data_IF_468863257851
#
_entry.id   IF_468863257851
#
_cell.length_a   1.000
_cell.length_b   1.000
_cell.length_c   1.000
_cell.angle_alpha   90.00
_cell.angle_beta   90.00
_cell.angle_gamma   90.00
#
_symmetry.space_group_name_H-M   'P 1'
#
loop_
_entity.id
_entity.type
_entity.pdbx_description
1 polymer ?
#
# COMPACT_ATOMS: atom_id res chain seq x y z
N UNK A 1 -7.24 -30.16 11.24
CA UNK A 1 -7.34 -30.22 10.07
C UNK A 1 -5.80 -30.22 9.88
N UNK A 2 -5.15 -31.39 9.40
CA UNK A 2 -3.94 -31.30 8.37
C UNK A 2 -3.51 -30.68 7.26
N UNK A 3 -2.46 -30.49 6.68
CA UNK A 3 -2.23 -29.83 5.15
C UNK A 3 -2.98 -30.92 4.34
N UNK A 4 -4.11 -31.00 3.37
CA UNK A 4 -4.47 -31.83 2.50
C UNK A 4 -3.68 -31.96 1.22
N UNK A 5 -3.49 -33.37 0.63
CA UNK A 5 -2.97 -34.29 -0.37
C UNK A 5 -2.95 -32.96 -1.62
N UNK A 6 -3.82 -31.75 -1.81
CA UNK A 6 -3.99 -30.77 -2.50
C UNK A 6 -3.00 -29.81 -2.56
N UNK A 7 -2.55 -29.67 -0.98
CA UNK A 7 -1.46 -28.48 -1.02
C UNK A 7 0.09 -28.80 -0.92
N UNK A 8 -0.08 -29.91 -1.39
CA UNK A 8 1.52 -30.69 -1.00
C UNK A 8 2.16 -29.84 -2.31
N UNK A 9 2.16 -28.78 -3.07
CA UNK A 9 3.29 -28.92 -4.28
C UNK A 9 3.84 -27.13 -3.98
N UNK A 10 5.16 -27.91 -3.91
CA UNK A 10 6.25 -26.41 -3.38
C UNK A 10 6.09 -25.25 -3.45
N UNK A 11 6.45 -24.41 -2.52
CA UNK A 11 6.32 -23.45 -1.43
C UNK A 11 7.32 -22.39 -1.23
N UNK A 12 7.41 -21.43 -2.09
CA UNK A 12 8.49 -20.34 -1.93
C UNK A 12 9.01 -19.68 0.06
N UNK A 13 10.29 -19.93 -0.39
CA UNK A 13 10.33 -19.12 1.29
C UNK A 13 11.20 -18.08 0.79
N UNK A 14 11.22 -17.20 1.93
CA UNK A 14 11.82 -15.65 1.67
C UNK A 14 13.26 -15.77 3.21
N UNK A 15 13.93 -15.84 2.36
CA UNK A 15 15.28 -15.83 3.49
C UNK A 15 16.43 -15.53 2.90
N UNK A 16 17.44 -14.57 3.36
CA UNK A 16 18.44 -13.71 2.26
C UNK A 16 19.06 -14.98 1.43
N UNK A 17 19.12 -14.71 0.16
CA UNK A 17 19.72 -15.36 -0.76
C UNK A 17 20.91 -15.58 -0.70
N UNK A 18 22.05 -14.84 0.05
CA UNK A 18 23.67 -14.55 -0.19
C UNK A 18 24.21 -15.22 0.22
N UNK A 19 23.35 -16.72 1.79
CA UNK A 19 24.19 -17.36 2.23
C UNK A 19 23.37 -18.05 2.44
N UNK A 20 23.80 -19.06 1.60
CA UNK A 20 24.00 -20.70 1.55
C UNK A 20 24.13 -21.40 2.70
N UNK A 21 23.42 -22.23 3.51
CA UNK A 21 23.56 -22.60 4.38
C UNK A 21 23.91 -24.25 4.19
N UNK A 22 25.65 -24.26 4.11
CA UNK A 22 26.17 -25.56 3.83
C UNK A 22 26.12 -26.80 4.92
N UNK A 23 25.28 -26.29 6.12
CA UNK A 23 25.76 -27.14 7.24
C UNK A 23 23.86 -27.44 7.57
N UNK A 24 22.73 -27.43 6.87
CA UNK A 24 21.51 -27.14 7.39
C UNK A 24 20.88 -28.37 6.79
N UNK A 25 20.56 -29.43 7.13
CA UNK A 25 19.75 -30.79 6.00
C UNK A 25 18.27 -30.75 6.04
N UNK A 26 17.73 -30.69 4.69
CA UNK A 26 16.40 -30.02 3.98
C UNK A 26 16.57 -28.84 3.15
N UNK A 27 17.11 -28.19 3.61
CA UNK A 27 17.40 -26.89 2.73
C UNK A 27 18.19 -27.55 1.62
N UNK A 28 17.99 -26.89 0.68
CA UNK A 28 18.44 -27.21 -0.72
C UNK A 28 18.62 -25.65 -1.73
N UNK A 29 18.93 -25.58 -2.74
CA UNK A 29 19.57 -24.24 -3.50
C UNK A 29 19.60 -25.31 -4.52
N UNK A 30 18.21 -25.18 -5.58
CA UNK A 30 18.12 -25.17 -7.01
C UNK A 30 18.46 -24.14 -7.95
N UNK A 31 20.09 -24.69 -8.74
CA UNK A 31 19.83 -23.02 -9.55
C UNK A 31 18.78 -22.95 -10.70
N UNK A 32 18.47 -21.66 -10.82
CA UNK A 32 17.37 -21.34 -11.79
C UNK A 32 17.54 -21.68 -13.26
N UNK A 33 19.06 -21.34 -13.59
CA UNK A 33 19.33 -21.41 -14.59
C UNK A 33 20.62 -22.51 -14.60
N UNK A 34 20.86 -23.34 -15.72
CA UNK A 34 22.16 -24.36 -15.48
C UNK A 34 23.51 -23.87 -15.92
N UNK A 35 24.43 -23.73 -14.72
CA UNK A 35 25.65 -22.95 -15.01
C UNK A 35 25.69 -21.72 -14.56
N UNK A 36 24.49 -21.18 -13.71
CA UNK A 36 24.88 -19.88 -13.15
C UNK A 36 24.49 -19.63 -11.39
N UNK A 37 25.60 -20.16 -10.93
CA UNK A 37 25.93 -20.43 -9.25
C UNK A 37 25.04 -19.82 -8.63
N UNK A 38 25.54 -18.03 -9.08
CA UNK A 38 24.85 -16.94 -8.70
C UNK A 38 23.30 -16.75 -8.30
N UNK A 39 22.99 -17.55 -9.27
CA UNK A 39 20.99 -17.49 -9.23
C UNK A 39 20.15 -18.80 -8.93
N UNK A 40 20.04 -19.08 -7.87
CA UNK A 40 19.96 -20.45 -6.97
C UNK A 40 18.61 -19.88 -6.36
N UNK A 41 17.81 -20.54 -6.34
CA UNK A 41 16.54 -20.98 -5.85
C UNK A 41 16.07 -21.56 -4.30
N UNK A 42 15.85 -20.97 -3.06
CA UNK A 42 15.47 -21.94 -1.78
C UNK A 42 14.43 -22.85 -2.02
N UNK A 43 14.54 -24.40 -2.23
CA UNK A 43 14.09 -25.39 -2.39
C UNK A 43 13.77 -25.55 -0.72
N UNK A 44 12.61 -25.24 -0.45
CA UNK A 44 12.08 -25.97 0.93
C UNK A 44 11.30 -27.67 0.96
N UNK A 45 11.74 -28.36 1.66
CA UNK A 45 10.72 -29.85 1.72
C UNK A 45 9.80 -29.41 2.67
N UNK A 46 8.84 -30.63 2.31
CA UNK A 46 7.31 -30.29 2.46
C UNK A 46 7.49 -30.56 4.02
N UNK A 47 8.54 -31.27 4.42
CA UNK A 47 8.92 -31.53 6.09
C UNK A 47 8.89 -30.73 6.74
N UNK A 48 9.86 -29.82 6.25
CA UNK A 48 10.02 -28.50 6.96
C UNK A 48 9.08 -27.59 7.25
N UNK A 49 8.17 -27.43 6.15
CA UNK A 49 7.16 -26.28 6.14
C UNK A 49 6.10 -27.07 6.89
N UNK A 50 5.37 -28.54 6.89
CA UNK A 50 4.40 -29.35 8.10
C UNK A 50 5.02 -29.22 8.95
N UNK A 51 6.67 -29.19 9.93
CA UNK A 51 6.76 -29.27 10.89
C UNK A 51 6.74 -27.57 11.00
N UNK A 52 6.92 -26.61 10.67
CA UNK A 52 6.56 -25.27 10.92
C UNK A 52 4.99 -24.92 10.88
N UNK A 53 3.78 -25.80 10.50
CA UNK A 53 2.62 -25.66 10.44
C UNK A 53 2.21 -26.11 11.59
N UNK A 54 2.55 -27.35 11.85
CA UNK A 54 2.27 -28.41 13.02
C UNK A 54 2.52 -27.51 14.37
N UNK A 55 3.94 -26.75 14.21
CA UNK A 55 4.27 -25.89 15.65
C UNK A 55 3.45 -24.65 15.59
N UNK A 56 2.87 -23.97 14.35
CA UNK A 56 2.09 -22.99 15.12
C UNK A 56 0.66 -23.42 15.27
N UNK A 57 0.00 -24.15 14.48
CA UNK A 57 -1.27 -24.87 14.96
C UNK A 57 -1.34 -25.39 16.63
N UNK A 58 -0.71 -25.92 16.75
CA UNK A 58 -0.13 -27.00 18.01
C UNK A 58 -0.16 -25.66 19.13
N UNK A 59 0.38 -24.52 18.81
CA UNK A 59 1.18 -23.54 19.70
C UNK A 59 -0.66 -22.93 20.11
N UNK A 60 -1.17 -22.45 18.63
CA UNK A 60 -2.62 -22.01 18.52
C UNK A 60 -3.62 -22.89 19.36
N UNK A 61 -3.90 -23.58 19.46
CA UNK A 61 -4.72 -24.57 20.06
C UNK A 61 -4.53 -25.24 21.28
N UNK A 62 -3.42 -25.46 21.70
CA UNK A 62 -2.86 -25.35 23.38
C UNK A 62 -3.26 -24.42 23.68
N UNK A 63 -3.24 -23.18 23.53
CA UNK A 63 -3.41 -21.58 24.07
C UNK A 63 -4.76 -21.45 23.98
N UNK A 64 -6.06 -21.80 23.30
CA UNK A 64 -7.22 -21.22 22.91
C UNK A 64 -7.92 -22.35 23.03
N UNK A 65 -8.64 -22.47 24.51
CA UNK A 65 -9.63 -23.29 24.54
C UNK A 65 -11.32 -22.82 24.48
N UNK A 66 -11.15 -23.30 22.81
CA UNK A 66 -12.96 -23.01 22.83
C UNK A 66 -13.81 -23.03 23.30
N UNK A 67 -14.19 -24.28 24.12
CA UNK A 67 -15.23 -24.90 25.60
C UNK A 67 -15.12 -23.60 26.12
N UNK A 68 -14.93 -22.42 26.58
CA UNK A 68 -15.08 -21.22 27.20
C UNK A 68 -15.29 -20.33 26.64
N UNK A 69 -15.65 -20.06 25.51
CA UNK A 69 -16.35 -19.14 24.61
C UNK A 69 -17.06 -19.65 23.71
N UNK A 70 -18.95 -19.12 24.04
CA UNK A 70 -19.64 -19.46 23.45
C UNK A 70 -20.07 -19.22 22.19
N UNK A 71 -19.77 -19.74 20.83
CA UNK A 71 -20.22 -19.78 19.88
C UNK A 71 -21.54 -19.20 19.46
N UNK A 72 -22.18 -18.46 18.93
CA UNK A 72 -23.40 -18.24 18.95
C UNK A 72 -23.99 -18.33 17.09
N UNK A 73 -24.86 -18.38 16.97
CA UNK A 73 -25.22 -17.98 15.65
C UNK A 73 -24.93 -16.46 14.85
N UNK A 74 -24.21 -15.66 15.67
CA UNK A 74 -24.03 -14.94 15.15
C UNK A 74 -22.64 -14.44 15.54
N UNK A 75 -21.84 -15.84 15.17
CA UNK A 75 -20.63 -15.38 14.84
C UNK A 75 -19.42 -15.46 16.48
N UNK A 76 -18.04 -15.42 15.99
CA UNK A 76 -16.93 -15.43 17.34
C UNK A 76 -17.51 -13.91 17.91
N UNK A 77 -17.02 -14.34 19.34
CA UNK A 77 -16.85 -13.60 20.73
C UNK A 77 -16.19 -12.21 20.38
N UNK A 78 -16.11 -10.75 20.52
CA UNK A 78 -14.96 -10.11 21.18
C UNK A 78 -13.70 -10.62 22.04
N UNK A 79 -14.36 -11.09 22.81
CA UNK A 79 -13.35 -12.03 24.23
C UNK A 79 -12.32 -12.84 23.42
N UNK A 80 -13.23 -13.75 22.41
CA UNK A 80 -12.59 -15.00 21.54
C UNK A 80 -11.27 -14.43 21.01
N UNK A 81 -11.93 -13.22 20.06
CA UNK A 81 -10.81 -12.72 19.23
C UNK A 81 -9.61 -11.68 19.80
N UNK A 82 -10.09 -11.25 21.10
CA UNK A 82 -9.05 -10.80 21.94
C UNK A 82 -8.49 -11.90 22.53
N UNK A 83 -8.88 -12.98 22.89
CA UNK A 83 -7.88 -13.68 23.31
C UNK A 83 -6.86 -14.30 22.53
N UNK A 84 -6.96 -14.50 21.04
CA UNK A 84 -6.27 -14.94 19.91
C UNK A 84 -5.30 -14.27 20.12
N UNK A 85 -5.59 -12.81 19.25
CA UNK A 85 -4.88 -11.43 20.11
C UNK A 85 -3.82 -11.49 20.72
N UNK A 86 -4.03 -12.14 22.27
CA UNK A 86 -2.97 -12.30 23.65
C UNK A 86 -2.13 -12.90 23.22
N UNK A 87 -2.70 -13.87 22.48
CA UNK A 87 -1.96 -15.45 22.35
C UNK A 87 -0.73 -15.03 21.42
N UNK A 88 -1.27 -14.23 20.34
CA UNK A 88 -0.05 -13.38 19.43
C UNK A 88 1.02 -12.81 19.57
N UNK A 89 -0.02 -11.99 20.27
CA UNK A 89 1.42 -10.97 20.77
C UNK A 89 2.44 -11.20 22.27
N UNK A 90 1.84 -12.32 22.84
CA UNK A 90 2.70 -12.98 24.15
C UNK A 90 3.61 -13.94 23.58
N UNK A 91 3.57 -14.10 22.28
CA UNK A 91 4.23 -15.33 21.41
C UNK A 91 4.99 -14.69 20.61
N UNK A 92 4.89 -13.87 19.65
CA UNK A 92 5.12 -13.45 18.49
C UNK A 92 5.36 -11.74 18.17
N UNK A 93 4.99 -11.24 19.48
CA UNK A 93 4.81 -9.58 18.59
C UNK A 93 6.14 -9.41 18.42
N UNK A 94 7.21 -9.67 18.94
CA UNK A 94 8.93 -9.35 18.60
C UNK A 94 9.35 -9.72 17.42
N UNK A 95 8.73 -10.30 16.90
CA UNK A 95 9.44 -10.77 15.42
C UNK A 95 8.54 -10.61 14.28
N UNK A 96 7.26 -9.86 14.29
CA UNK A 96 6.03 -9.60 13.44
C UNK A 96 6.26 -7.63 13.58
N UNK A 97 5.48 -7.11 12.77
CA UNK A 97 5.44 -5.79 12.16
C UNK A 97 3.92 -5.48 12.39
N UNK A 98 3.21 -3.89 12.55
CA UNK A 98 2.24 -4.68 12.97
C UNK A 98 1.09 -4.93 12.44
N UNK A 99 0.94 -5.24 11.34
CA UNK A 99 0.28 -5.53 10.10
C UNK A 99 0.42 -7.09 10.15
N UNK A 100 1.34 -7.27 10.28
CA UNK A 100 1.89 -9.11 10.29
C UNK A 100 1.27 -9.71 11.58
N UNK A 101 0.90 -8.65 12.83
CA UNK A 101 0.34 -9.21 13.81
C UNK A 101 -1.13 -9.59 13.54
N UNK A 102 -1.55 -8.50 12.94
CA UNK A 102 -3.02 -8.48 12.70
C UNK A 102 -3.81 -9.99 11.60
N UNK A 103 -2.53 -10.20 10.61
CA UNK A 103 -2.21 -11.29 9.62
C UNK A 103 -2.52 -13.03 10.92
N UNK A 104 -1.29 -12.60 11.34
CA UNK A 104 -1.02 -13.65 12.43
C UNK A 104 -2.87 -13.87 13.38
N UNK A 105 -3.02 -12.97 13.55
CA UNK A 105 -4.13 -13.34 14.44
C UNK A 105 -5.70 -14.12 13.57
N UNK A 106 -5.41 -13.43 12.15
CA UNK A 106 -6.80 -14.06 11.77
C UNK A 106 -6.27 -16.00 11.23
N UNK A 107 -4.93 -15.68 10.88
CA UNK A 107 -4.72 -17.47 10.21
C UNK A 107 -4.65 -18.19 11.57
N UNK A 108 -4.74 -17.59 12.93
CA UNK A 108 -4.88 -18.48 14.00
C UNK A 108 -6.27 -18.26 14.24
N UNK A 109 -7.36 -17.73 13.90
CA UNK A 109 -8.11 -17.85 13.88
C UNK A 109 -9.30 -19.14 12.78
N UNK A 110 -8.45 -18.65 11.68
CA UNK A 110 -8.74 -19.63 10.85
C UNK A 110 -8.37 -20.95 11.19
N UNK A 111 -7.10 -22.04 11.82
CA UNK A 111 -6.84 -22.66 12.51
C UNK A 111 -7.52 -23.23 13.42
N UNK A 112 -8.49 -22.63 14.43
CA UNK A 112 -9.34 -22.30 15.51
C UNK A 112 -10.83 -22.37 14.88
N UNK A 113 -11.09 -22.69 13.28
CA UNK A 113 -12.40 -22.63 12.72
C UNK A 113 -13.33 -21.88 12.72
N UNK A 114 -12.95 -20.64 12.96
CA UNK A 114 -13.59 -19.39 12.97
C UNK A 114 -13.45 -18.53 11.72
N UNK A 115 -14.43 -19.20 11.02
CA UNK A 115 -14.51 -18.86 9.25
C UNK A 115 -14.89 -17.40 9.62
N UNK A 116 -15.67 -16.42 10.65
CA UNK A 116 -16.41 -15.27 10.24
C UNK A 116 -15.15 -14.10 10.70
N UNK A 117 -14.08 -14.18 11.29
CA UNK A 117 -12.96 -13.65 11.37
C UNK A 117 -11.65 -13.28 10.18
N UNK A 118 -11.77 -12.09 9.39
CA UNK A 118 -11.30 -11.60 8.48
C UNK A 118 -10.58 -10.25 8.95
N UNK A 119 -9.81 -10.38 7.98
CA UNK A 119 -8.45 -8.87 7.94
C UNK A 119 -9.01 -7.77 7.12
N UNK A 120 -9.17 -6.78 8.33
CA UNK A 120 -9.49 -5.10 7.79
C UNK A 120 -8.79 -4.49 7.61
N UNK A 121 -8.43 -3.24 6.51
CA UNK A 121 -7.27 -3.03 6.00
C UNK A 121 -7.74 -1.21 5.77
N UNK A 122 -7.06 -0.61 6.04
CA UNK A 122 -7.26 0.90 6.04
C UNK A 122 -5.48 0.91 4.92
N UNK A 123 -5.21 2.26 4.72
CA UNK A 123 -4.06 2.41 3.75
C UNK A 123 -3.08 2.57 4.90
N UNK A 124 -2.61 2.35 5.91
CA UNK A 124 -1.27 2.64 7.16
C UNK A 124 -1.83 1.18 7.83
N UNK A 125 -2.80 0.76 8.32
CA UNK A 125 -3.39 0.42 9.49
C UNK A 125 -4.10 -1.23 9.27
N UNK A 126 -4.40 -2.44 10.21
CA UNK A 126 -4.45 -3.33 10.09
C UNK A 126 -5.09 -3.73 11.38
N UNK A 127 -6.54 -4.36 11.37
CA UNK A 127 -7.15 -4.88 12.43
C UNK A 127 -8.16 -6.01 11.86
N UNK A 128 -9.28 -6.27 12.80
CA UNK A 128 -9.71 -7.45 12.28
C UNK A 128 -11.27 -7.32 12.51
N UNK A 129 -12.09 -7.51 11.21
CA UNK A 129 -13.48 -8.00 11.33
C UNK A 129 -14.32 -9.19 11.70
N UNK A 130 -15.28 -9.04 12.11
CA UNK A 130 -16.05 -11.05 12.51
C UNK A 130 -17.37 -10.40 12.98
N UNK A 131 -18.17 -11.70 13.49
CA UNK A 131 -19.54 -11.34 13.52
C UNK A 131 -20.38 -11.70 12.17
N UNK A 132 -22.02 -11.21 12.34
CA UNK A 132 -22.32 -11.84 10.91
C UNK A 132 -22.17 -10.26 10.30
N UNK A 133 -21.95 -10.65 8.83
CA UNK A 133 -21.35 -9.70 7.83
C UNK A 133 -19.95 -9.09 7.97
N UNK A 134 -19.05 -9.21 9.36
CA UNK A 134 -18.02 -8.32 9.83
C UNK A 134 -18.55 -6.95 10.52
N UNK A 135 -19.42 -7.04 11.00
CA UNK A 135 -20.39 -5.62 11.12
C UNK A 135 -19.58 -5.37 12.57
N UNK A 136 -18.67 -6.45 13.28
CA UNK A 136 -17.71 -6.04 14.35
C UNK A 136 -16.19 -5.93 14.40
N UNK A 137 -15.91 -4.99 14.98
CA UNK A 137 -14.49 -4.51 14.81
C UNK A 137 -13.65 -4.76 16.13
N UNK A 138 -12.69 -5.14 15.89
CA UNK A 138 -11.31 -5.61 17.11
C UNK A 138 -9.94 -4.98 16.68
N UNK A 139 -9.85 -4.64 17.26
CA UNK A 139 -8.10 -3.43 17.10
C UNK A 139 -7.14 -4.94 17.95
N UNK A 140 -6.25 -5.41 17.49
CA UNK A 140 -5.63 -6.84 17.48
C UNK A 140 -4.09 -6.24 17.47
N UNK A 141 -3.98 -5.27 17.23
CA UNK A 141 -2.18 -5.02 17.08
C UNK A 141 -2.18 -3.39 17.55
N UNK A 142 -0.86 -3.39 17.38
CA UNK A 142 -0.50 -1.52 17.53
C UNK A 142 -0.78 -0.57 16.47
N UNK A 143 -0.42 0.71 16.57
CA UNK A 143 0.33 1.24 15.25
C UNK A 143 0.99 2.58 16.02
N UNK A 144 1.73 2.99 14.70
CA UNK A 144 2.71 3.96 15.05
C UNK A 144 3.97 3.61 16.42
N UNK A 145 4.22 4.75 17.15
CA UNK A 145 4.88 4.83 18.29
C UNK A 145 4.41 5.27 19.45
N UNK A 146 4.66 4.80 20.41
CA UNK A 146 4.17 5.19 21.73
C UNK A 146 2.30 5.43 22.13
N UNK A 147 1.86 4.84 21.71
CA UNK A 147 0.48 4.79 21.68
C UNK A 147 -0.59 4.07 22.53
N UNK A 148 -1.64 4.19 23.15
CA UNK A 148 -2.04 3.19 24.19
C UNK A 148 -2.74 2.06 23.36
N UNK A 149 -2.35 1.00 24.05
CA UNK A 149 -2.66 -0.63 23.99
C UNK A 149 -4.42 -0.12 23.69
N UNK A 150 -5.03 -0.49 22.36
CA UNK A 150 -6.02 0.09 22.10
C UNK A 150 -6.93 -1.66 21.68
N UNK A 151 -5.72 -2.65 21.74
CA UNK A 151 -6.46 -3.86 21.88
C UNK A 151 -7.47 -4.69 22.40
N UNK A 152 -8.69 -5.36 21.17
CA UNK A 152 -9.85 -5.56 21.63
C UNK A 152 -11.11 -4.49 21.84
N UNK A 153 -10.75 -3.23 21.41
CA UNK A 153 -11.86 -1.63 20.86
C UNK A 153 -12.23 -1.35 19.82
N UNK A 154 -13.23 -1.03 19.75
CA UNK A 154 -13.96 -0.77 18.49
C UNK A 154 -12.90 0.34 17.26
N UNK A 155 -13.05 0.36 16.09
CA UNK A 155 -12.39 1.20 15.53
C UNK A 155 -13.07 2.51 15.60
N UNK A 156 -14.78 2.41 15.74
CA UNK A 156 -16.00 3.32 15.65
C UNK A 156 -15.33 4.96 15.94
N UNK A 157 -14.52 5.11 16.98
CA UNK A 157 -14.07 6.56 17.07
C UNK A 157 -13.16 7.11 16.30
N UNK A 158 -12.14 6.28 15.52
CA UNK A 158 -11.52 6.67 14.74
C UNK A 158 -12.07 6.71 13.38
N UNK A 159 -13.33 6.14 12.81
CA UNK A 159 -13.78 6.34 11.88
C UNK A 159 -14.86 7.96 12.31
N UNK A 160 -15.81 7.67 13.20
CA UNK A 160 -16.50 8.87 13.66
C UNK A 160 -15.64 10.26 13.62
N UNK A 161 -14.34 10.34 13.87
CA UNK A 161 -13.60 11.45 14.03
C UNK A 161 -13.14 11.69 12.55
N UNK A 162 -13.03 10.95 11.73
CA UNK A 162 -12.73 11.29 10.09
C UNK A 162 -11.33 11.20 9.69
N UNK A 163 -10.41 10.22 10.96
CA UNK A 163 -9.23 10.48 10.68
C UNK A 163 -8.82 9.38 9.62
N UNK A 164 -7.85 9.57 8.72
CA UNK A 164 -7.51 9.19 7.67
C UNK A 164 -7.03 7.27 7.55
N UNK A 165 -5.96 7.19 9.25
CA UNK A 165 -5.69 5.83 9.64
C UNK A 165 -7.08 4.87 9.18
N UNK A 166 -8.57 5.35 9.51
CA UNK A 166 -9.70 4.53 9.61
C UNK A 166 -10.51 5.19 7.86
N UNK A 167 -10.50 5.46 7.25
CA UNK A 167 -10.95 5.46 6.17
C UNK A 167 -12.30 6.01 5.95
N UNK A 168 -12.84 6.92 7.36
CA UNK A 168 -14.19 7.53 7.47
C UNK A 168 -14.81 6.04 7.35
N UNK A 169 -14.51 5.07 7.57
CA UNK A 169 -15.35 3.42 7.34
C UNK A 169 -14.96 2.98 6.30
N UNK A 170 -14.41 3.30 5.16
CA UNK A 170 -14.33 2.93 3.47
C UNK A 170 -12.88 2.14 3.36
N UNK A 171 -12.77 1.15 4.89
CA UNK A 171 -11.63 0.29 4.33
C UNK A 171 -11.83 -0.68 3.96
N UNK A 172 -10.77 -1.47 3.78
CA UNK A 172 -11.03 -2.90 3.19
C UNK A 172 -11.69 -3.69 4.03
N UNK A 173 -12.63 -4.43 3.93
CA UNK A 173 -12.87 -5.94 4.75
C UNK A 173 -12.64 -6.98 4.04
N UNK A 174 -11.48 -7.37 3.88
CA UNK A 174 -11.03 -8.67 3.42
C UNK A 174 -11.41 -10.07 3.20
N UNK A 175 -12.01 -11.15 2.23
CA UNK A 175 -12.11 -12.31 2.11
C UNK A 175 -10.73 -12.60 1.96
N UNK A 176 -10.83 -14.48 2.20
CA UNK A 176 -10.04 -15.42 1.91
C UNK A 176 -8.77 -15.18 0.67
N UNK A 177 -9.45 -14.52 -0.12
CA UNK A 177 -8.43 -14.13 -1.53
C UNK A 177 -8.00 -13.04 -1.23
N UNK A 178 -8.93 -11.82 -0.19
CA UNK A 178 -7.82 -10.80 -0.60
C UNK A 178 -6.70 -10.31 0.79
N UNK A 179 -6.82 -11.45 1.95
CA UNK A 179 -6.05 -11.90 2.70
C UNK A 179 -4.59 -12.52 1.78
N UNK A 180 -4.83 -13.60 0.85
CA UNK A 180 -3.52 -14.18 0.21
C UNK A 180 -3.52 -12.99 -0.30
N UNK A 181 -3.87 -11.70 -1.31
CA UNK A 181 -3.29 -10.45 -1.90
C UNK A 181 -2.73 -9.81 -0.83
N UNK A 182 -2.96 -9.38 0.50
CA UNK A 182 -2.52 -9.25 1.46
C UNK A 182 -0.95 -9.81 1.62
N UNK A 183 -0.68 -11.14 1.71
CA UNK A 183 0.66 -11.38 1.73
C UNK A 183 1.28 -11.72 0.83
N UNK A 184 0.98 -11.49 -0.21
CA UNK A 184 1.44 -11.59 -1.79
C UNK A 184 1.84 -10.19 -1.59
N UNK A 185 1.63 -8.98 -1.17
CA UNK A 185 1.84 -7.50 -1.38
C UNK A 185 2.89 -7.02 -0.09
N UNK A 186 2.92 -7.97 1.21
CA UNK A 186 3.32 -8.22 2.09
C UNK A 186 5.34 -8.64 1.87
N UNK A 187 5.11 -9.30 0.58
CA UNK A 187 6.57 -9.81 0.37
C UNK A 187 7.17 -8.38 0.12
N UNK A 188 8.83 -8.37 1.07
CA UNK A 188 9.75 -7.46 1.28
C UNK A 188 10.99 -8.03 0.02
N UNK A 189 10.82 -7.44 -1.14
CA UNK A 189 12.16 -8.01 -2.13
C UNK A 189 14.04 -6.79 -1.73
N UNK A 190 13.32 -6.26 -0.77
CA UNK A 190 14.81 -5.46 -0.58
C UNK A 190 15.91 -6.22 0.48
N UNK A 191 17.16 -6.49 -0.04
CA UNK A 191 18.21 -6.75 0.64
C UNK A 191 18.70 -6.13 1.15
N UNK A 192 18.89 -4.45 0.83
CA UNK A 192 19.39 -3.83 1.82
C UNK A 192 18.82 -2.10 1.42
N UNK A 193 19.59 -1.27 1.74
CA UNK A 193 19.03 -0.07 1.13
C UNK A 193 18.94 0.36 -0.46
N UNK A 194 19.84 -0.10 -0.76
CA UNK A 194 20.15 0.02 -2.71
C UNK A 194 19.78 -1.51 -3.45
N UNK A 195 19.59 -2.41 -2.84
CA UNK A 195 19.40 -3.76 -3.57
C UNK A 195 17.98 -4.74 -3.51
N UNK A 196 17.68 -4.94 -4.40
CA UNK A 196 16.38 -5.47 -4.17
C UNK A 196 16.65 -7.03 -4.75
N UNK A 197 15.85 -8.33 -4.07
CA UNK A 197 16.05 -9.32 -5.05
C UNK A 197 15.07 -9.43 -6.10
N UNK A 198 15.79 -9.75 -7.57
CA UNK A 198 14.83 -9.86 -8.81
C UNK A 198 14.22 -11.38 -8.47
N UNK A 199 14.53 -12.05 -7.70
CA UNK A 199 13.61 -13.34 -7.63
C UNK A 199 12.48 -13.09 -6.99
N UNK A 200 12.32 -12.45 -5.79
CA UNK A 200 11.21 -11.59 -4.88
C UNK A 200 10.48 -10.90 -5.68
N UNK A 201 10.65 -9.94 -6.60
CA UNK A 201 10.11 -9.32 -7.36
C UNK A 201 9.27 -10.09 -8.32
N UNK A 202 9.77 -10.75 -8.94
CA UNK A 202 9.19 -11.51 -10.53
C UNK A 202 8.82 -12.38 -9.43
N UNK A 203 8.57 -13.43 -8.08
CA UNK A 203 7.83 -13.90 -7.45
C UNK A 203 6.09 -13.16 -7.23
N UNK A 204 6.59 -12.03 -6.61
CA UNK A 204 5.54 -10.96 -6.16
C UNK A 204 4.43 -10.33 -8.06
N UNK A 205 5.63 -10.33 -8.24
CA UNK A 205 4.45 -9.85 -10.11
C UNK A 205 4.13 -11.05 -10.49
N UNK A 206 4.43 -12.08 -10.57
CA UNK A 206 3.46 -13.25 -10.84
C UNK A 206 2.53 -13.63 -10.06
N UNK A 207 2.39 -13.82 -8.58
CA UNK A 207 1.30 -13.97 -8.09
C UNK A 207 0.56 -13.05 -8.15
N UNK A 208 0.57 -11.59 -7.99
CA UNK A 208 -0.06 -10.38 -8.08
C UNK A 208 -0.82 -10.53 -9.56
N UNK A 209 -0.30 -11.02 -10.61
CA UNK A 209 -0.83 -11.40 -11.92
C UNK A 209 -2.07 -12.22 -11.70
N UNK A 210 -1.56 -13.80 -11.29
CA UNK A 210 -2.50 -14.90 -11.03
C UNK A 210 -3.87 -14.44 -9.82
N UNK A 211 -3.58 -13.31 -9.49
CA UNK A 211 -4.37 -12.67 -8.39
C UNK A 211 -5.41 -12.01 -8.91
N UNK A 212 -5.07 -10.92 -10.09
CA UNK A 212 -5.43 -10.14 -11.04
C UNK A 212 -6.38 -10.69 -12.01
N UNK A 213 -5.72 -11.31 -12.42
CA UNK A 213 -6.42 -12.65 -13.89
C UNK A 213 -7.97 -13.37 -13.42
N UNK A 214 -7.56 -13.81 -11.88
CA UNK A 214 -9.04 -13.92 -11.15
C UNK A 214 -9.91 -13.25 -10.83
N UNK A 215 -10.04 -12.43 -11.28
CA UNK A 215 -10.38 -10.58 -10.13
C UNK A 215 -10.34 -10.28 -8.64
N UNK A 216 -9.87 -11.27 -8.23
CA UNK A 216 -9.18 -11.48 -6.41
C UNK A 216 -8.74 -9.93 -6.61
N UNK A 217 -7.94 -8.98 -6.89
CA UNK A 217 -7.80 -7.68 -6.79
C UNK A 217 -8.88 -6.61 -6.93
N UNK A 218 -10.18 -6.64 -7.66
CA UNK A 218 -10.82 -5.80 -8.02
C UNK A 218 -11.48 -4.72 -7.11
N UNK A 219 -10.74 -5.12 -5.70
CA UNK A 219 -11.38 -4.58 -4.38
C UNK A 219 -10.25 -4.55 -3.59
N UNK A 220 -9.15 -4.45 -4.33
CA UNK A 220 -7.36 -4.30 -3.72
C UNK A 220 -6.84 -3.35 -4.11
N UNK A 221 -6.93 -1.79 -4.23
CA UNK A 221 -6.64 -1.29 -4.91
C UNK A 221 -5.19 -0.46 -4.90
N UNK A 222 -4.39 -0.94 -3.90
CA UNK A 222 -3.53 -1.08 -3.27
C UNK A 222 -2.52 -1.47 -4.35
N UNK A 223 -2.95 -3.00 -3.97
CA UNK A 223 -2.14 -4.60 -4.67
C UNK A 223 -2.54 -4.11 -6.22
N UNK A 224 -3.69 -3.14 -6.63
CA UNK A 224 -3.22 -3.30 -8.23
C UNK A 224 -2.38 -2.02 -8.53
N UNK A 225 -1.91 -0.86 -7.27
CA UNK A 225 -0.95 0.15 -7.29
C UNK A 225 0.53 -0.78 -7.48
N UNK A 226 0.59 -1.42 -6.51
CA UNK A 226 2.12 -2.55 -6.67
C UNK A 226 2.48 -3.33 -8.18
N UNK A 227 1.05 -3.71 -8.16
CA UNK A 227 1.30 -4.79 -9.78
C UNK A 227 1.89 -3.98 -10.64
N UNK A 228 1.31 -2.61 -10.92
CA UNK A 228 1.05 -1.50 -12.06
C UNK A 228 2.57 -1.43 -11.81
N UNK A 229 3.20 -1.25 -10.60
CA UNK A 229 5.15 -0.38 -10.50
C UNK A 229 5.69 -1.55 -10.90
N UNK A 230 4.97 -2.91 -10.67
CA UNK A 230 6.01 -4.01 -10.87
C UNK A 230 6.01 -4.40 -12.32
N UNK A 231 4.80 -4.18 -13.02
CA UNK A 231 5.08 -4.45 -14.73
C UNK A 231 5.58 -2.95 -15.74
N UNK A 232 5.79 -1.68 -14.89
CA UNK A 232 6.38 -0.67 -15.59
C UNK A 232 8.06 -1.00 -15.07
N UNK A 233 8.80 -1.61 -13.67
CA UNK A 233 9.88 -1.88 -13.98
C UNK A 233 10.38 -3.37 -14.72
N UNK A 234 9.57 -3.79 -15.10
CA UNK A 234 9.65 -5.39 -15.80
C UNK A 234 8.67 -5.83 -16.41
N UNK A 235 8.16 -5.19 -17.60
CA UNK A 235 7.45 -5.91 -18.07
C UNK A 235 6.93 -7.28 -18.92
N UNK A 236 5.89 -7.93 -18.66
CA UNK A 236 5.49 -9.31 -18.51
C UNK A 236 4.99 -8.92 -20.22
N UNK A 237 5.54 -9.55 -21.26
CA UNK A 237 4.67 -9.96 -23.06
C UNK A 237 3.42 -10.18 -22.76
N UNK A 238 2.35 -9.03 -23.28
CA UNK A 238 1.30 -9.36 -23.56
C UNK A 238 0.32 -9.52 -22.10
N UNK A 239 1.15 -8.76 -21.01
CA UNK A 239 0.06 -8.18 -20.04
C UNK A 239 -0.10 -6.85 -20.36
N UNK A 240 -1.11 -6.85 -19.15
CA UNK A 240 -1.97 -5.30 -19.53
C UNK A 240 -0.92 -3.81 -19.11
N UNK A 241 -0.86 -3.15 -19.85
CA UNK A 241 0.04 -1.46 -19.61
C UNK A 241 -0.24 -1.07 -18.04
N UNK A 242 0.86 -0.82 -17.72
CA UNK A 242 0.84 -0.35 -16.33
C UNK A 242 -0.19 0.77 -15.78
N UNK A 243 -0.26 1.81 -16.85
CA UNK A 243 -1.41 2.99 -16.86
C UNK A 243 -2.80 2.64 -16.84
N UNK A 244 -2.82 1.51 -17.06
CA UNK A 244 -4.36 0.98 -17.15
C UNK A 244 -4.79 0.58 -15.72
N UNK A 245 -3.77 -0.44 -15.54
CA UNK A 245 -3.86 -0.51 -14.19
C UNK A 245 -3.82 0.14 -13.09
N UNK A 246 -3.25 1.05 -13.25
CA UNK A 246 -3.30 2.34 -12.11
C UNK A 246 -4.64 2.67 -12.34
N UNK A 247 -5.30 3.06 -13.23
CA UNK A 247 -6.55 3.72 -13.32
C UNK A 247 -7.54 2.53 -12.92
N UNK A 248 -7.54 1.48 -13.00
CA UNK A 248 -8.41 0.75 -12.83
C UNK A 248 -8.10 1.05 -10.83
N UNK A 249 -6.94 0.68 -10.10
CA UNK A 249 -6.52 0.72 -9.04
C UNK A 249 -7.35 1.77 -8.15
N UNK A 250 -7.83 3.34 -9.50
CA UNK A 250 -8.13 4.39 -8.91
C UNK A 250 -10.01 3.98 -9.27
N UNK A 251 -10.06 3.38 -10.17
CA UNK A 251 -11.81 2.77 -10.44
C UNK A 251 -12.06 2.15 -9.34
N UNK A 252 -11.58 1.32 -8.71
CA UNK A 252 -11.61 0.02 -7.40
C UNK A 252 -12.24 1.12 -6.31
N UNK A 253 -11.37 2.21 -5.90
CA UNK A 253 -11.25 2.97 -4.83
C UNK A 253 -12.85 4.19 -5.17
N UNK A 254 -13.16 4.20 -6.22
CA UNK A 254 -14.32 4.81 -6.49
C UNK A 254 -15.31 4.30 -6.22
N UNK A 255 -15.72 2.93 -6.92
CA UNK A 255 -16.44 1.94 -7.27
C UNK A 255 -17.03 1.25 -5.60
N UNK A 256 -15.98 1.05 -4.62
CA UNK A 256 -15.73 -0.13 -3.65
C UNK A 256 -15.77 0.67 -1.98
N UNK A 257 -15.35 1.88 -2.58
CA UNK A 257 -14.40 2.79 -1.24
C UNK A 257 -14.80 4.29 -1.22
N UNK A 258 -16.12 4.49 -1.72
CA UNK A 258 -16.67 6.17 -2.08
C UNK A 258 -15.83 6.68 -2.22
N UNK A 259 -14.63 6.18 -2.85
CA UNK A 259 -13.36 7.34 -3.71
C UNK A 259 -12.66 8.15 -2.44
N UNK A 260 -12.64 7.03 -1.44
CA UNK A 260 -12.00 7.70 -0.09
C UNK A 260 -10.31 7.29 -0.16
N UNK A 261 -9.73 6.46 -0.92
CA UNK A 261 -8.76 6.09 -0.84
C UNK A 261 -7.54 6.95 -1.31
N UNK A 262 -6.28 7.04 -0.69
CA UNK A 262 -5.29 8.13 -1.34
C UNK A 262 -4.19 7.79 -2.12
N UNK A 263 -3.75 6.70 -1.26
CA UNK A 263 -2.87 6.09 -2.31
C UNK A 263 -3.12 5.75 -3.89
N UNK A 264 -3.87 5.41 -4.15
CA UNK A 264 -4.45 5.15 -6.08
C UNK A 264 -3.96 5.98 -6.89
N UNK A 265 -4.26 7.30 -6.12
CA UNK A 265 -3.63 8.50 -6.80
C UNK A 265 -2.35 8.66 -6.47
N UNK A 266 -1.41 8.56 -5.48
CA UNK A 266 -0.39 8.70 -5.49
C UNK A 266 0.58 7.80 -5.91
N UNK A 267 0.16 6.42 -6.37
CA UNK A 267 0.32 5.43 -7.30
C UNK A 267 0.81 5.60 -9.04
N UNK A 268 -0.59 6.25 -9.14
CA UNK A 268 -0.71 6.88 -10.60
C UNK A 268 0.23 8.05 -10.50
N UNK A 269 0.05 9.10 -9.79
CA UNK A 269 1.01 10.37 -9.93
C UNK A 269 2.56 9.98 -9.57
N UNK A 270 2.95 9.10 -9.33
CA UNK A 270 3.99 8.29 -9.25
C UNK A 270 4.72 7.91 -10.40
N UNK A 271 3.83 7.05 -11.29
CA UNK A 271 3.96 6.73 -12.58
C UNK A 271 4.09 7.26 -13.52
N UNK A 272 3.19 8.67 -13.42
CA UNK A 272 3.15 9.96 -14.60
C UNK A 272 4.89 10.72 -14.14
N UNK A 273 5.23 10.78 -12.76
CA UNK A 273 6.55 11.56 -12.14
C UNK A 273 8.11 10.83 -13.04
N UNK A 274 7.50 9.36 -12.97
CA UNK A 274 8.97 8.56 -13.14
C UNK A 274 8.70 8.73 -15.16
N UNK A 275 7.55 8.38 -15.40
CA UNK A 275 7.51 8.87 -16.98
C UNK A 275 7.56 10.35 -17.60
N UNK A 276 8.31 11.40 -16.51
CA UNK A 276 8.24 13.06 -17.26
C UNK A 276 6.58 13.33 -17.70
N UNK A 277 5.71 13.06 -17.61
CA UNK A 277 4.70 13.92 -17.70
C UNK A 277 4.00 14.24 -16.57
N UNK A 278 4.32 15.62 -16.04
CA UNK A 278 4.22 16.23 -15.61
C UNK A 278 2.85 17.21 -14.91
N UNK A 279 2.11 17.13 -16.55
CA UNK A 279 0.72 17.65 -16.34
C UNK A 279 -0.11 16.55 -15.23
N UNK A 280 0.25 15.56 -16.00
CA UNK A 280 -0.98 14.14 -15.65
C UNK A 280 -0.39 14.07 -13.83
N UNK A 281 1.32 13.99 -13.56
CA UNK A 281 1.72 13.68 -12.39
C UNK A 281 0.87 15.14 -11.23
N UNK A 282 1.09 16.41 -11.79
CA UNK A 282 0.38 17.41 -10.89
C UNK A 282 -1.28 17.02 -10.36
N UNK A 283 -2.13 16.75 -11.83
CA UNK A 283 -3.26 16.41 -11.56
C UNK A 283 -3.80 15.34 -10.63
N UNK A 284 -2.98 14.19 -10.75
CA UNK A 284 -2.92 13.21 -10.07
C UNK A 284 -2.62 13.23 -8.09
N UNK A 285 -1.77 14.41 -8.35
CA UNK A 285 -1.65 14.37 -6.87
C UNK A 285 -2.76 15.66 -6.12
N UNK A 286 -3.22 16.83 -6.92
CA UNK A 286 -4.20 17.52 -6.76
C UNK A 286 -5.62 16.41 -6.78
N UNK A 287 -5.95 15.12 -7.15
CA UNK A 287 -7.11 14.53 -6.94
C UNK A 287 -6.48 13.54 -5.71
N UNK A 288 -5.50 13.44 -5.15
CA UNK A 288 -5.47 12.58 -4.13
C UNK A 288 -5.60 13.81 -2.93
N UNK A 289 -4.85 14.80 -2.95
CA UNK A 289 -5.62 16.03 -2.21
C UNK A 289 -7.18 16.56 -2.31
N UNK A 290 -7.80 16.26 -3.23
CA UNK A 290 -9.05 16.26 -3.47
C UNK A 290 -10.08 15.42 -2.65
N UNK A 291 -9.09 14.16 -2.03
CA UNK A 291 -9.91 13.03 -1.56
C UNK A 291 -9.43 13.45 0.29
N UNK A 292 -8.15 13.92 0.24
CA UNK A 292 -7.96 14.29 1.63
C UNK A 292 -8.37 15.56 2.33
N UNK A 293 -9.10 15.95 1.73
CA UNK A 293 -9.43 17.71 2.17
C UNK A 293 -11.12 17.30 3.06
N UNK A 294 -11.49 16.31 2.71
CA UNK A 294 -12.57 15.85 3.49
C UNK A 294 -12.43 14.91 4.73
N UNK A 295 -11.18 14.75 5.54
CA UNK A 295 -10.80 14.38 6.44
C UNK A 295 -10.27 15.47 7.61
N UNK A 296 -9.92 14.50 8.66
CA UNK A 296 -9.76 15.76 9.89
C UNK A 296 -8.24 14.68 10.26
N UNK A 297 -7.40 15.49 10.44
CA UNK A 297 -5.42 15.35 10.74
C UNK A 297 -5.68 15.06 12.32
N UNK A 298 -5.17 13.77 12.47
CA UNK A 298 -4.52 13.60 13.52
C UNK A 298 -3.54 12.63 13.47
N UNK A 299 -2.79 12.94 14.89
CA UNK A 299 -1.26 12.46 14.78
C UNK A 299 -0.84 11.07 14.34
N UNK A 300 -1.86 10.64 14.46
CA UNK A 300 -1.61 9.02 14.17
C UNK A 300 -1.93 8.71 12.26
N UNK A 301 -2.39 10.04 11.58
CA UNK A 301 -2.04 10.57 10.44
C UNK A 301 -1.00 10.78 9.37
N UNK A 302 0.36 10.47 10.59
CA UNK A 302 1.68 11.10 9.90
C UNK A 302 2.41 10.49 8.89
N UNK A 303 1.84 9.65 8.40
CA UNK A 303 2.28 8.79 7.48
C UNK A 303 2.12 9.07 6.22
N UNK A 304 0.66 9.79 6.07
CA UNK A 304 0.72 10.51 4.87
C UNK A 304 0.42 11.83 4.76
N UNK A 305 0.59 12.32 5.99
CA UNK A 305 1.15 13.99 6.05
C UNK A 305 2.53 13.94 5.62
N UNK A 306 3.52 12.80 5.95
CA UNK A 306 4.81 13.03 5.35
C UNK A 306 5.00 12.81 3.54
N UNK A 307 3.90 12.32 3.45
CA UNK A 307 3.68 12.07 1.68
C UNK A 307 3.63 13.20 1.17
N UNK A 308 2.59 14.31 1.70
CA UNK A 308 1.90 15.48 0.93
C UNK A 308 3.15 16.14 1.66
N UNK A 309 3.65 16.48 2.69
CA UNK A 309 5.19 17.15 2.71
C UNK A 309 6.15 16.93 2.08
N UNK A 310 6.42 15.95 1.48
CA UNK A 310 7.83 15.79 0.93
C UNK A 310 7.40 15.67 -0.90
N UNK A 311 5.80 15.71 -1.41
CA UNK A 311 4.97 16.05 -2.79
C UNK A 311 5.54 17.45 -2.85
N UNK A 312 5.04 18.44 -1.64
CA UNK A 312 4.97 20.00 -1.70
C UNK A 312 6.22 20.26 -1.48
N UNK A 313 7.06 20.23 -1.24
CA UNK A 313 8.56 21.18 -0.68
C UNK A 313 9.60 20.04 -1.28
N UNK A 314 9.63 18.61 -1.98
CA UNK A 314 10.64 18.49 -2.55
C UNK A 314 10.37 18.16 -4.24
N UNK A 315 9.45 17.04 -4.36
CA UNK A 315 9.09 16.59 -5.46
C UNK A 315 8.25 17.61 -6.51
N UNK A 316 7.46 18.13 -6.04
CA UNK A 316 6.79 19.43 -7.10
C UNK A 316 7.78 20.85 -7.28
N UNK A 317 8.71 21.26 -6.39
CA UNK A 317 9.05 22.22 -6.79
C UNK A 317 10.77 21.72 -7.18
N UNK A 318 11.60 20.15 -7.63
CA UNK A 318 12.67 19.76 -8.32
C UNK A 318 11.82 19.64 -9.97
N UNK A 319 10.54 19.43 -9.91
CA UNK A 319 9.59 18.60 -11.26
C UNK A 319 9.77 20.06 -11.90
N UNK A 320 9.35 21.37 -11.35
CA UNK A 320 9.03 22.55 -12.08
C UNK A 320 9.86 22.85 -12.40
N UNK A 321 11.61 22.94 -11.66
CA UNK A 321 12.73 23.28 -11.70
C UNK A 321 13.54 22.58 -12.86
N UNK A 322 13.27 21.40 -13.26
CA UNK A 322 13.49 20.51 -14.56
C UNK A 322 12.74 20.80 -15.59
N UNK A 323 11.54 21.38 -15.09
CA UNK A 323 10.96 21.80 -16.67
C UNK A 323 11.28 22.84 -17.19
N UNK A 324 11.71 24.07 -16.13
CA UNK A 324 12.03 25.61 -16.25
C UNK A 324 13.42 24.90 -17.26
N UNK A 325 14.14 24.33 -16.52
CA UNK A 325 15.44 24.36 -17.16
C UNK A 325 15.66 23.42 -19.21
N UNK A 326 14.44 22.42 -19.19
CA UNK A 326 14.15 21.92 -20.54
C UNK A 326 13.34 23.18 -21.29
N UNK A 327 12.93 23.49 -20.92
CA UNK A 327 12.44 24.61 -21.74
C UNK A 327 13.65 25.78 -22.14
N UNK A 328 14.25 26.63 -21.29
CA UNK A 328 15.52 27.60 -21.54
C UNK A 328 16.57 26.37 -22.42
N UNK A 329 16.60 25.73 -22.29
CA UNK A 329 17.31 24.89 -23.31
C UNK A 329 17.25 24.36 -24.93
N UNK A 330 15.62 24.12 -24.76
CA UNK A 330 14.83 23.91 -25.85
C UNK A 330 14.99 24.63 -27.51
N UNK A 331 15.76 26.53 -26.79
CA UNK A 331 15.35 27.33 -27.69
C UNK A 331 15.98 27.17 -29.00
N UNK A 332 15.28 27.58 -30.09
CA UNK A 332 15.39 27.25 -31.84
C UNK A 332 15.53 25.88 -32.14
N UNK A 333 14.40 25.40 -32.28
CA UNK A 333 14.50 24.58 -33.45
C UNK A 333 13.38 23.13 -33.53
N UNK A 334 12.78 23.07 -32.79
CA UNK A 334 11.86 21.87 -32.86
C UNK A 334 10.20 22.03 -32.68
N UNK A 335 10.17 22.36 -33.36
CA UNK A 335 8.48 22.28 -34.48
C UNK A 335 7.74 21.05 -34.78
N UNK A 336 7.60 20.23 -33.39
CA UNK A 336 6.81 18.67 -33.55
C UNK A 336 6.70 18.26 -32.24
N UNK A 337 5.31 17.95 -31.71
CA UNK A 337 4.70 17.76 -30.73
C UNK A 337 4.18 17.88 -28.81
N UNK A 338 5.91 19.49 -29.14
CA UNK A 338 5.81 19.71 -27.71
C UNK A 338 4.54 20.87 -27.37
N UNK A 339 3.83 20.99 -28.48
CA UNK A 339 2.98 22.04 -27.95
C UNK A 339 1.58 22.10 -27.61
N UNK A 340 1.51 20.58 -26.69
CA UNK A 340 0.10 20.51 -26.09
C UNK A 340 0.00 20.05 -24.47
N UNK A 341 1.42 19.96 -24.17
CA UNK A 341 2.07 19.48 -23.16
C UNK A 341 1.97 20.70 -21.92
N UNK A 342 1.95 21.97 -22.24
CA UNK A 342 1.95 23.31 -21.03
C UNK A 342 0.49 24.58 -21.68
N UNK A 343 -0.22 24.25 -22.61
CA UNK A 343 -1.21 25.57 -23.00
C UNK A 343 -2.39 24.64 -21.90
N UNK A 344 -2.20 23.59 -21.96
CA UNK A 344 -3.28 22.39 -20.90
C UNK A 344 -2.95 22.95 -19.34
N UNK A 345 -1.84 23.35 -18.85
CA UNK A 345 -2.03 24.03 -17.63
C UNK A 345 -2.62 24.99 -17.08
N UNK A 346 -3.74 25.58 -17.69
CA UNK A 346 -4.23 26.45 -17.26
C UNK A 346 -5.47 26.13 -16.39
N UNK A 347 -5.47 26.51 -15.06
CA UNK A 347 -7.03 26.74 -14.08
C UNK A 347 -7.44 25.56 -13.27
N UNK A 348 -6.82 24.13 -13.34
CA UNK A 348 -6.97 22.84 -12.88
C UNK A 348 -6.24 21.97 -12.04
N UNK A 349 -5.18 22.56 -12.08
CA UNK A 349 -3.34 21.47 -11.60
C UNK A 349 -2.15 22.84 -11.53
N UNK A 350 -2.89 23.91 -11.23
CA UNK A 350 -1.78 24.76 -10.19
C UNK A 350 -1.38 23.87 -9.28
N UNK A 351 0.06 24.04 -8.45
CA UNK A 351 0.48 23.56 -7.15
C UNK A 351 -0.21 24.78 -6.17
N UNK A 352 -0.97 25.88 -6.36
CA UNK A 352 -2.45 26.22 -5.52
C UNK A 352 -3.74 25.24 -5.57
N UNK A 353 -4.11 24.52 -6.31
CA UNK A 353 -5.33 23.70 -6.33
C UNK A 353 -4.85 22.41 -5.19
N UNK A 354 -3.44 22.06 -5.46
CA UNK A 354 -2.81 20.39 -4.53
C UNK A 354 -3.34 21.98 -2.73
N UNK A 355 -2.22 22.81 -2.63
CA UNK A 355 -2.48 23.79 -1.12
C UNK A 355 -3.83 23.97 -0.87
N UNK A 356 -4.81 24.45 -1.45
CA UNK A 356 -6.20 24.92 -1.19
C UNK A 356 -6.76 23.54 -0.65
N UNK A 357 -6.76 22.43 -1.14
CA UNK A 357 -6.82 21.14 -0.52
C UNK A 357 -6.81 20.59 0.58
N UNK A 358 -4.92 21.08 0.59
CA UNK A 358 -4.12 20.89 1.71
C UNK A 358 -4.41 21.86 2.82
N UNK A 359 -4.86 23.05 2.69
CA UNK A 359 -5.77 24.11 3.58
C UNK A 359 -6.90 23.20 3.97
N UNK A 360 -7.74 22.82 3.68
CA UNK A 360 -8.88 22.78 3.76
C UNK A 360 -9.11 21.10 4.67
N UNK A 361 -7.87 20.28 4.29
CA UNK A 361 -7.63 19.38 5.29
C UNK A 361 -7.24 19.65 6.53
N UNK A 362 -6.77 20.71 6.74
CA UNK A 362 -6.36 21.63 8.16
C UNK A 362 -7.52 22.16 9.06
N UNK A 363 -8.59 22.75 7.85
CA UNK A 363 -9.72 23.00 8.66
C UNK A 363 -10.98 21.88 9.35
N UNK A 364 -10.78 22.19 10.80
CA UNK A 364 -11.53 21.11 11.67
C UNK A 364 -10.36 20.24 12.29
N UNK A 365 -9.58 20.18 11.70
CA UNK A 365 -8.38 19.01 12.46
C UNK A 365 -8.40 19.74 13.84
N UNK A 366 -7.73 18.36 14.83
CA UNK A 366 -7.19 19.00 16.53
C UNK A 366 -5.88 19.40 16.06
N UNK A 367 -5.28 18.98 14.96
CA UNK A 367 -3.33 19.07 15.10
C UNK A 367 -3.34 19.95 13.98
N UNK A 368 -2.49 20.73 13.73
CA UNK A 368 -2.39 21.72 12.25
C UNK A 368 -1.54 21.15 11.72
N UNK A 369 -1.80 21.26 10.34
CA UNK A 369 -0.78 20.58 9.40
C UNK A 369 0.15 21.59 8.40
N UNK A 370 -0.46 22.86 8.28
CA UNK A 370 0.84 23.52 7.89
C UNK A 370 1.63 24.56 8.66
N UNK A 371 2.82 24.49 8.35
CA UNK A 371 3.45 25.36 9.02
C UNK A 371 4.57 25.93 8.48
N UNK A 372 5.82 26.40 9.18
CA UNK A 372 6.62 27.58 8.52
C UNK A 372 7.40 26.69 7.12
N UNK A 373 7.02 25.24 7.28
CA UNK A 373 8.36 24.87 6.73
C UNK A 373 7.95 24.62 4.94
N UNK A 374 6.46 24.51 5.02
CA UNK A 374 5.43 24.58 3.82
C UNK A 374 5.67 25.64 3.07
N UNK A 375 5.74 26.98 3.85
CA UNK A 375 5.37 28.36 3.08
C UNK A 375 6.77 28.75 2.24
N UNK A 376 7.96 28.25 2.36
CA UNK A 376 9.19 28.43 1.87
C UNK A 376 8.87 27.76 0.89
N UNK A 377 8.89 26.60 0.24
CA UNK A 377 9.17 25.74 -0.99
C UNK A 377 7.06 26.28 -1.67
N UNK A 378 6.70 26.35 -0.86
CA UNK A 378 5.09 27.11 -1.77
C UNK A 378 5.39 28.48 -2.60
N UNK A 379 6.15 29.79 -1.83
CA UNK A 379 6.15 30.62 -2.55
C UNK A 379 7.25 30.39 -4.08
N UNK A 380 8.36 29.40 -3.21
CA UNK A 380 9.17 29.33 -4.66
C UNK A 380 8.72 28.61 -6.23
N UNK A 381 7.47 27.42 -5.62
CA UNK A 381 6.72 26.76 -6.64
C UNK A 381 5.94 27.27 -7.00
N UNK A 382 5.01 28.65 -6.52
CA UNK A 382 3.73 29.27 -7.25
C UNK A 382 4.84 30.54 -7.85
N UNK A 383 5.63 31.19 -7.70
CA UNK A 383 6.85 32.02 -8.56
C UNK A 383 6.73 30.93 -9.92
N UNK A 384 7.67 29.95 -9.84
CA UNK A 384 8.07 29.46 -11.08
C UNK A 384 6.90 29.11 -11.76
N UNK A 385 5.54 28.97 -11.46
CA UNK A 385 4.55 28.04 -12.35
C UNK A 385 3.80 29.81 -13.03
N UNK A 386 3.92 31.00 -12.31
CA UNK A 386 3.43 32.09 -12.38
C UNK A 386 4.34 32.81 -13.46
N UNK A 387 5.83 32.68 -13.72
CA UNK A 387 6.76 33.24 -14.59
C UNK A 387 6.72 31.71 -16.05
N UNK A 388 6.33 30.73 -15.81
CA UNK A 388 6.05 29.30 -17.02
C UNK A 388 5.10 30.39 -17.93
N UNK A 389 4.01 30.09 -16.93
CA UNK A 389 2.58 30.55 -17.57
C UNK A 389 2.74 32.24 -18.35
N UNK A 390 3.58 32.98 -17.76
CA UNK A 390 3.62 34.61 -18.16
C UNK A 390 4.79 34.26 -19.54
N UNK A 391 5.59 33.61 -19.85
CA UNK A 391 6.88 33.39 -20.44
C UNK A 391 6.14 32.93 -21.96
N UNK A 392 5.07 31.82 -21.77
CA UNK A 392 4.35 30.98 -22.72
C UNK A 392 3.45 32.02 -23.39
N UNK A 393 2.35 33.19 -22.34
CA UNK A 393 1.44 33.64 -22.91
C UNK A 393 2.43 34.68 -23.62
N UNK A 394 3.34 35.16 -23.77
CA UNK A 394 4.65 36.44 -24.15
C UNK A 394 4.78 35.65 -25.59
N UNK A 395 5.40 34.26 -25.97
CA UNK A 395 5.79 33.93 -27.23
C UNK A 395 4.39 33.01 -27.68
N UNK A 396 3.06 33.27 -27.32
CA UNK A 396 2.15 33.09 -28.70
C UNK A 396 1.72 34.64 -28.81
N UNK A 397 1.92 35.02 -28.51
CA UNK A 397 1.77 36.46 -28.90
C UNK A 397 2.66 37.24 -29.82
N UNK A 398 3.83 36.63 -29.68
CA UNK A 398 4.31 37.26 -30.74
C UNK A 398 4.70 36.13 -32.16
N UNK A 399 3.58 35.24 -32.22
CA UNK A 399 3.17 33.89 -33.43
C UNK A 399 1.88 34.86 -34.29
N UNK A 400 1.84 35.91 -33.75
CA UNK A 400 0.37 36.49 -34.62
C UNK A 400 0.49 38.01 -34.70
#
# INVERSE_FOLDING_TARGET
MGLNSAQKKHFPCVGSMEVIPINVPGVRFEPLEPDCPSSCFPTVELGMISALYERFTAQIRGAVDLSQYRRTAAGSSRELVKKVSDVIWNSLSTKLDSSGVAFAVVAACQVLGLKDVHLALSEDHAWVIFGKNGEETAEVTWHGKGNEDRRGQTVTAGVNEKSWLYLKGSYMKCDRNMEVAFMVCAINPSLDLHTDSSELLRLQQKLLWLLYDRGDLDRYPMAMGTLADLEDQDPIPGKEDPLNIHLKAVGSSQKHYNNEHIYPYMYLAGFHYRHRNVRDALKAWAEAAQVMQDYNYFREDEEIYKEFFDIANDVIPNLLKETAAAYESAGEGADGEAGDGVAGLRVLCSPAALLRRICKWEEGSPTPVLHVGWATYLVQSLSRFEAQVTNQNNSLNLRD
#
